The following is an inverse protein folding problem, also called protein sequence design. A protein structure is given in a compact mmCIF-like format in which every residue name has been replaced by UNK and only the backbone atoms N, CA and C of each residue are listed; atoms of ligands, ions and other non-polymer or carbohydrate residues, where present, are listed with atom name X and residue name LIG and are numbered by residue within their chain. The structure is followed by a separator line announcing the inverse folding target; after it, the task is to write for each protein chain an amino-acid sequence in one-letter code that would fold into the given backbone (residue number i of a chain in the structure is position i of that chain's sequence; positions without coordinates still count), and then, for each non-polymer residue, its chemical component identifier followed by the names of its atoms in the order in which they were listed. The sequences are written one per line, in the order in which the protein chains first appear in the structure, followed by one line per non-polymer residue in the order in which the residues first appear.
data_IF_374746797629
#
_entry.id   IF_374746797629
#
_cell.length_a   1.000
_cell.length_b   1.000
_cell.length_c   1.000
_cell.angle_alpha   90.00
_cell.angle_beta   90.00
_cell.angle_gamma   90.00
#
_symmetry.space_group_name_H-M   'P 1'
#
loop_
_entity.id
_entity.type
_entity.pdbx_description
1 polymer ?
#
# COMPACT_ATOMS: atom_id res chain seq x y z
N UNK A 1 -68.85 11.42 10.17
CA UNK A 1 -69.17 11.50 11.08
C UNK A 1 -69.69 10.95 11.98
N UNK A 2 -69.16 10.04 13.27
CA UNK A 2 -69.24 8.84 14.11
C UNK A 2 -70.50 8.95 14.46
N UNK A 3 -70.81 7.83 14.86
CA UNK A 3 -72.17 8.22 15.26
C UNK A 3 -72.41 7.92 16.99
N UNK A 4 -71.72 9.29 17.77
CA UNK A 4 -72.01 9.22 19.25
C UNK A 4 -73.13 8.22 19.94
N UNK A 5 -72.52 7.60 20.90
CA UNK A 5 -73.60 6.94 21.98
C UNK A 5 -74.30 7.97 22.63
N UNK A 6 -75.37 7.39 23.08
CA UNK A 6 -75.96 8.68 24.12
C UNK A 6 -75.40 8.10 25.25
N UNK A 7 -74.97 7.09 25.49
CA UNK A 7 -74.34 6.47 27.25
C UNK A 7 -72.73 7.57 27.13
N UNK A 8 -71.69 7.45 25.89
CA UNK A 8 -70.71 8.05 26.22
C UNK A 8 -70.86 9.76 26.29
N UNK A 9 -72.28 10.37 25.57
CA UNK A 9 -72.38 11.43 26.05
C UNK A 9 -72.61 12.23 27.91
N UNK A 10 -73.53 10.99 27.94
CA UNK A 10 -74.04 10.98 29.52
C UNK A 10 -72.58 11.00 30.35
N UNK A 11 -71.68 9.77 29.84
CA UNK A 11 -70.20 9.49 30.44
C UNK A 11 -69.47 10.79 30.92
N UNK A 12 -69.74 11.85 29.53
CA UNK A 12 -68.99 13.29 29.57
C UNK A 12 -69.14 14.04 30.53
N UNK A 13 -71.04 14.16 30.68
CA UNK A 13 -71.45 14.99 31.53
C UNK A 13 -71.26 14.45 32.61
N UNK A 14 -71.70 13.51 33.17
CA UNK A 14 -71.07 13.02 34.51
C UNK A 14 -70.13 13.45 35.40
N UNK A 15 -68.93 12.90 33.89
CA UNK A 15 -67.44 13.35 34.43
C UNK A 15 -67.10 14.57 34.69
N UNK A 16 -67.47 15.71 33.68
CA UNK A 16 -67.86 17.03 33.70
C UNK A 16 -68.37 17.58 35.18
N UNK A 17 -69.50 17.24 35.07
CA UNK A 17 -70.18 17.57 37.08
C UNK A 17 -69.49 17.06 37.93
N UNK A 18 -69.12 15.95 37.46
CA UNK A 18 -68.28 15.19 39.18
C UNK A 18 -67.14 16.39 39.28
N UNK A 19 -66.00 17.01 38.41
CA UNK A 19 -64.87 17.73 38.21
C UNK A 19 -65.12 19.01 38.76
N UNK A 20 -65.97 19.06 37.92
CA UNK A 20 -66.38 21.21 37.95
C UNK A 20 -67.85 21.18 38.57
N UNK A 21 -68.25 20.24 39.33
CA UNK A 21 -69.90 20.89 40.02
C UNK A 21 -70.94 21.32 39.01
N UNK A 22 -70.89 21.47 37.02
CA UNK A 22 -71.62 22.19 36.62
C UNK A 22 -72.19 21.34 35.60
N UNK A 23 -73.66 21.11 35.04
CA UNK A 23 -74.22 20.35 34.14
C UNK A 23 -73.93 20.74 32.51
N UNK A 24 -73.13 20.29 31.69
CA UNK A 24 -72.83 21.18 30.71
C UNK A 24 -74.19 20.25 29.53
N UNK A 25 -74.43 21.34 28.86
CA UNK A 25 -75.18 20.65 27.61
C UNK A 25 -74.71 19.72 26.41
N UNK A 26 -75.42 18.71 25.87
CA UNK A 26 -74.88 17.46 25.18
C UNK A 26 -74.07 18.35 23.93
N UNK A 27 -74.52 19.30 23.56
CA UNK A 27 -74.14 19.91 22.11
C UNK A 27 -72.17 19.87 22.77
N UNK A 28 -71.73 20.67 23.63
CA UNK A 28 -70.86 21.03 24.46
C UNK A 28 -69.91 19.67 25.28
N UNK A 29 -70.58 18.23 25.57
CA UNK A 29 -69.96 17.31 25.71
C UNK A 29 -69.75 17.00 24.21
N UNK A 30 -70.71 16.80 23.55
CA UNK A 30 -69.93 15.98 21.98
C UNK A 30 -68.37 16.88 21.16
N UNK A 31 -68.93 18.17 21.48
CA UNK A 31 -67.08 18.53 21.24
C UNK A 31 -66.08 17.97 22.37
N UNK A 32 -66.40 17.78 23.83
CA UNK A 32 -65.12 17.46 24.21
C UNK A 32 -64.79 15.95 24.11
N UNK A 33 -65.79 15.47 23.38
CA UNK A 33 -65.45 13.86 22.87
C UNK A 33 -64.46 13.85 21.65
N UNK A 34 -64.73 15.06 20.92
CA UNK A 34 -64.55 15.07 19.60
C UNK A 34 -63.03 15.02 19.94
N UNK A 35 -62.83 16.42 20.43
CA UNK A 35 -61.33 16.73 21.30
C UNK A 35 -60.53 15.61 21.33
N UNK A 36 -61.38 14.71 22.17
CA UNK A 36 -60.61 13.60 22.96
C UNK A 36 -60.09 12.52 22.02
N UNK A 37 -61.46 12.30 21.20
CA UNK A 37 -61.41 11.44 19.93
C UNK A 37 -59.73 11.93 19.08
N UNK A 38 -60.11 13.22 18.46
CA UNK A 38 -58.82 13.36 17.77
C UNK A 38 -56.99 13.69 18.79
N UNK A 39 -57.02 13.85 20.26
CA UNK A 39 -55.93 13.53 20.85
C UNK A 39 -55.86 12.03 20.73
N UNK A 40 -56.64 11.08 21.16
CA UNK A 40 -56.03 10.15 21.07
C UNK A 40 -55.74 8.96 19.74
N UNK A 41 -56.31 10.08 18.55
CA UNK A 41 -55.68 9.37 17.32
C UNK A 41 -54.46 9.89 17.14
N UNK A 42 -54.73 11.34 17.20
CA UNK A 42 -52.88 12.07 17.25
C UNK A 42 -51.70 11.14 17.93
N UNK A 43 -51.94 10.76 19.23
CA UNK A 43 -51.44 9.92 19.91
C UNK A 43 -50.96 8.37 19.46
N UNK A 44 -52.24 7.44 19.15
CA UNK A 44 -51.85 6.52 18.51
C UNK A 44 -51.17 6.38 17.36
N UNK A 45 -51.00 7.48 16.12
CA UNK A 45 -50.16 7.45 15.18
C UNK A 45 -48.72 7.99 15.77
N UNK A 46 -48.27 8.73 16.74
CA UNK A 46 -47.45 8.91 17.20
C UNK A 46 -46.67 7.91 17.69
N UNK A 47 -47.42 6.99 18.88
CA UNK A 47 -47.12 5.67 19.27
C UNK A 47 -46.53 4.32 17.98
N UNK A 48 -47.35 4.49 17.13
CA UNK A 48 -46.95 3.67 15.97
C UNK A 48 -45.54 3.87 15.29
N UNK A 49 -45.09 5.41 14.87
CA UNK A 49 -44.47 6.08 14.62
C UNK A 49 -42.73 5.82 15.40
N UNK A 50 -43.27 5.97 16.68
CA UNK A 50 -42.57 5.42 17.78
C UNK A 50 -41.78 3.97 17.86
N UNK A 51 -42.59 3.57 17.53
CA UNK A 51 -42.47 1.87 17.59
C UNK A 51 -41.79 1.55 16.17
N UNK A 52 -42.08 2.05 15.13
CA UNK A 52 -41.36 1.93 13.99
C UNK A 52 -40.16 2.17 13.77
N UNK A 53 -40.01 3.48 14.51
CA UNK A 53 -38.35 4.14 14.27
C UNK A 53 -37.71 2.91 15.42
N UNK A 54 -38.39 2.36 16.75
CA UNK A 54 -37.45 1.73 17.82
C UNK A 54 -37.42 0.29 17.22
N UNK A 55 -37.81 -0.11 16.21
CA UNK A 55 -37.91 -1.46 15.71
C UNK A 55 -36.98 -1.26 14.40
N UNK A 56 -36.47 0.13 13.52
CA UNK A 56 -35.31 0.31 12.55
C UNK A 56 -34.50 0.54 13.53
N UNK A 57 -34.54 1.08 14.56
CA UNK A 57 -33.05 1.02 15.19
C UNK A 57 -32.77 -0.30 15.73
N UNK A 58 -33.90 -0.99 16.43
CA UNK A 58 -33.21 -2.83 16.83
C UNK A 58 -32.82 -3.18 15.67
N UNK A 59 -33.57 -3.17 14.63
CA UNK A 59 -32.68 -3.81 13.14
C UNK A 59 -31.59 -3.33 12.66
N UNK A 60 -31.64 -2.00 12.70
CA UNK A 60 -29.75 -1.44 12.21
C UNK A 60 -28.86 -1.66 13.41
N UNK A 61 -29.12 -2.06 14.81
CA UNK A 61 -28.22 -2.38 15.61
C UNK A 61 -28.02 -3.76 15.25
N UNK A 62 -28.54 -4.99 15.00
CA UNK A 62 -28.37 -5.89 14.74
C UNK A 62 -27.28 -6.24 13.63
N UNK A 63 -27.23 -5.20 12.44
CA UNK A 63 -26.84 -5.56 11.65
C UNK A 63 -25.36 -4.61 10.93
N UNK A 64 -25.02 -2.98 12.16
CA UNK A 64 -24.42 -2.52 12.51
C UNK A 64 -24.07 -2.63 13.95
N UNK A 65 -23.10 -3.68 14.16
CA UNK A 65 -22.37 -3.73 15.66
C UNK A 65 -20.90 -3.41 15.27
N UNK A 66 -20.78 -2.06 15.92
CA UNK A 66 -19.61 -1.44 16.24
C UNK A 66 -19.10 -2.13 17.29
N UNK A 67 -17.65 -2.39 16.74
CA UNK A 67 -16.67 -2.61 17.60
C UNK A 67 -16.09 -1.85 18.72
N UNK A 68 -17.29 -1.66 19.83
CA UNK A 68 -16.34 -1.32 20.93
C UNK A 68 -15.39 -2.11 21.69
N UNK A 69 -14.42 -1.21 21.79
CA UNK A 69 -13.57 -1.96 23.19
C UNK A 69 -13.21 -1.16 23.68
N UNK A 70 -12.28 -1.25 25.09
CA UNK A 70 -11.55 -0.35 25.65
C UNK A 70 -10.02 -1.02 25.95
N UNK A 71 -9.60 -1.56 25.32
CA UNK A 71 -8.09 -1.83 25.30
C UNK A 71 -7.66 -1.69 24.19
N UNK A 72 -6.84 -0.76 24.32
CA UNK A 72 -6.04 -0.07 22.80
C UNK A 72 -5.33 -0.80 21.56
N UNK A 73 -4.92 -2.17 22.36
CA UNK A 73 -4.39 -2.91 21.35
C UNK A 73 -5.39 -3.50 20.66
N UNK A 74 -6.63 -4.24 21.35
CA UNK A 74 -7.44 -4.91 20.24
C UNK A 74 -7.72 -3.88 19.43
N UNK A 75 -8.19 -2.72 19.60
CA UNK A 75 -8.63 -1.37 18.61
C UNK A 75 -7.50 -1.33 17.84
N UNK A 76 -6.79 -1.35 18.05
CA UNK A 76 -4.82 -1.26 17.14
C UNK A 76 -5.46 -2.41 15.78
N UNK A 77 -5.67 -3.69 16.34
CA UNK A 77 -5.22 -4.99 15.42
C UNK A 77 -6.38 -5.18 14.95
N UNK A 78 -7.76 -4.67 15.30
CA UNK A 78 -8.76 -4.57 14.64
C UNK A 78 -8.82 -3.37 13.76
N UNK A 79 -8.42 -2.45 13.92
CA UNK A 79 -8.08 -1.50 12.65
C UNK A 79 -7.21 -1.99 11.74
N UNK A 80 -5.72 -2.39 12.26
CA UNK A 80 -5.14 -3.17 11.27
C UNK A 80 -5.36 -4.03 10.18
N UNK A 81 -6.21 -4.98 11.03
CA UNK A 81 -6.91 -5.98 10.56
C UNK A 81 -8.15 -6.14 9.38
N UNK A 82 -9.30 -4.46 9.56
CA UNK A 82 -10.10 -4.14 8.83
C UNK A 82 -9.86 -3.99 7.04
N UNK A 83 -7.99 -3.28 6.94
CA UNK A 83 -7.39 -2.59 6.04
C UNK A 83 -6.67 -3.25 5.57
N UNK A 84 -6.77 -4.87 5.90
CA UNK A 84 -5.84 -5.82 5.36
C UNK A 84 -5.16 -6.16 4.23
N UNK A 85 -6.52 -5.26 3.47
CA UNK A 85 -6.80 -5.43 1.59
C UNK A 85 -5.93 -4.22 1.05
N UNK A 86 -6.11 -3.10 1.69
CA UNK A 86 -5.43 -2.19 1.40
C UNK A 86 -3.62 -2.26 1.59
N UNK A 87 -3.26 -2.71 2.95
CA UNK A 87 -2.17 -3.17 3.48
C UNK A 87 -1.40 -4.30 1.83
N UNK A 88 -2.10 -4.89 2.22
CA UNK A 88 -1.45 -5.90 1.22
C UNK A 88 -1.34 -5.64 -0.31
N UNK A 89 -2.18 -4.10 -0.68
CA UNK A 89 -1.94 -3.93 -2.07
C UNK A 89 -0.80 -3.18 -2.21
N UNK A 90 -0.28 -2.05 -1.02
CA UNK A 90 0.38 -1.54 -1.41
C UNK A 90 1.73 -2.46 -0.88
N UNK A 91 1.54 -3.44 -0.04
CA UNK A 91 3.42 -4.23 -0.30
C UNK A 91 3.37 -5.05 -1.70
N UNK A 92 2.26 -5.50 -2.26
CA UNK A 92 2.27 -6.68 -4.02
C UNK A 92 2.97 -4.88 -4.34
N UNK A 93 2.44 -3.56 -4.86
CA UNK A 93 3.24 -2.58 -5.59
C UNK A 93 4.31 -2.36 -5.21
N UNK A 94 4.22 -2.01 -3.95
CA UNK A 94 6.25 -1.90 -3.29
C UNK A 94 7.29 -3.46 -3.96
N UNK A 95 6.88 -4.18 -3.95
CA UNK A 95 7.50 -5.61 -4.46
C UNK A 95 8.12 -5.20 -5.84
N UNK A 96 6.62 -4.85 -6.49
CA UNK A 96 6.79 -5.10 -8.34
C UNK A 96 7.90 -3.89 -8.13
N UNK A 97 7.65 -2.93 -7.59
CA UNK A 97 8.12 -1.65 -8.05
C UNK A 97 10.10 -2.34 -8.16
N UNK A 98 10.43 -2.62 -6.98
CA UNK A 98 11.66 -3.23 -6.43
C UNK A 98 11.97 -4.18 -7.66
N UNK A 99 11.53 -5.36 -7.76
CA UNK A 99 11.64 -6.26 -8.81
C UNK A 99 12.19 -5.73 -9.92
N UNK A 100 11.04 -5.26 -10.47
CA UNK A 100 11.57 -4.37 -11.86
C UNK A 100 12.70 -3.55 -12.03
N UNK A 101 12.68 -2.40 -10.48
CA UNK A 101 14.32 -2.20 -10.56
C UNK A 101 15.33 -2.88 -10.64
N UNK A 102 15.37 -3.88 -9.63
CA UNK A 102 16.08 -5.13 -9.78
C UNK A 102 16.79 -5.80 -11.04
N UNK A 103 15.35 -6.08 -11.67
CA UNK A 103 15.67 -6.79 -13.38
C UNK A 103 16.34 -5.50 -14.31
N UNK A 104 15.85 -4.31 -14.01
CA UNK A 104 16.28 -3.07 -15.41
C UNK A 104 18.10 -2.81 -15.03
N UNK A 105 18.35 -2.87 -13.47
CA UNK A 105 19.64 -2.73 -13.29
C UNK A 105 20.27 -3.84 -13.81
N UNK A 106 20.21 -5.15 -13.31
CA UNK A 106 21.06 -6.23 -13.56
C UNK A 106 20.72 -6.65 -14.96
N UNK A 107 19.69 -6.22 -15.80
CA UNK A 107 19.70 -6.39 -17.10
C UNK A 107 20.45 -5.44 -18.20
N UNK A 108 20.88 -4.20 -17.81
CA UNK A 108 21.84 -3.58 -18.54
C UNK A 108 23.26 -3.71 -18.32
N UNK A 109 23.73 -4.16 -17.21
CA UNK A 109 24.79 -4.67 -16.88
C UNK A 109 25.74 -5.70 -17.59
N UNK A 110 24.81 -6.66 -17.57
CA UNK A 110 24.80 -7.48 -18.34
C UNK A 110 24.64 -7.75 -19.73
N UNK A 111 23.97 -6.69 -20.79
CA UNK A 111 24.01 -6.04 -21.67
C UNK A 111 24.95 -5.52 -21.87
N UNK A 112 25.45 -4.54 -21.58
CA UNK A 112 27.34 -4.23 -21.24
C UNK A 112 28.38 -4.99 -21.58
N UNK A 113 28.16 -6.03 -20.30
CA UNK A 113 29.15 -6.85 -20.52
C UNK A 113 29.77 -8.19 -21.46
N UNK A 114 28.16 -8.12 -22.12
CA UNK A 114 27.70 -8.81 -23.49
C UNK A 114 28.69 -8.29 -24.53
N UNK A 115 28.45 -7.12 -24.57
CA UNK A 115 28.73 -6.11 -25.87
C UNK A 115 30.35 -6.08 -25.62
N UNK A 116 30.64 -5.91 -24.41
CA UNK A 116 32.25 -5.90 -24.20
C UNK A 116 33.01 -7.45 -24.76
N UNK A 117 31.85 -8.29 -24.02
CA UNK A 117 32.61 -9.70 -24.37
C UNK A 117 32.65 -10.02 -25.74
N UNK A 118 31.46 -9.59 -27.16
CA UNK A 118 31.18 -10.13 -28.63
C UNK A 118 32.24 -8.66 -29.11
N UNK A 119 32.57 -6.98 -28.84
CA UNK A 119 33.33 -6.64 -29.46
C UNK A 119 35.08 -7.10 -29.61
N UNK A 120 35.08 -7.86 -28.02
CA UNK A 120 36.88 -8.35 -27.96
C UNK A 120 36.95 -9.63 -27.62
N UNK A 121 36.24 -10.42 -28.24
CA UNK A 121 36.95 -11.80 -28.07
C UNK A 121 37.75 -12.33 -27.29
N UNK A 122 39.20 -11.63 -27.03
CA UNK A 122 39.99 -11.96 -26.73
C UNK A 122 40.56 -11.34 -25.57
N UNK A 123 39.79 -10.90 -24.50
CA UNK A 123 38.85 -9.95 -23.59
C UNK A 123 39.79 -11.16 -22.34
N UNK A 124 38.62 -12.37 -22.50
CA UNK A 124 39.49 -13.73 -21.67
C UNK A 124 40.56 -13.94 -21.66
N UNK A 125 41.20 -14.24 -22.70
CA UNK A 125 42.90 -14.49 -22.77
C UNK A 125 43.65 -13.67 -22.24
N UNK A 126 43.65 -12.46 -22.66
CA UNK A 126 44.20 -11.15 -21.88
C UNK A 126 43.82 -10.11 -21.07
N UNK A 127 42.94 -11.18 -19.63
CA UNK A 127 42.49 -10.67 -18.48
C UNK A 127 43.79 -10.63 -17.46
N UNK A 128 44.99 -11.30 -17.97
CA UNK A 128 46.03 -10.87 -16.89
C UNK A 128 46.81 -9.67 -17.29
N UNK A 129 46.75 -9.52 -18.58
CA UNK A 129 47.53 -8.54 -19.61
C UNK A 129 46.74 -7.55 -18.64
N UNK A 130 45.40 -6.92 -19.01
CA UNK A 130 44.70 -6.27 -18.51
C UNK A 130 44.72 -5.74 -16.97
N UNK A 131 44.53 -7.04 -16.37
CA UNK A 131 45.13 -6.47 -15.11
C UNK A 131 46.14 -6.02 -14.14
N UNK A 132 47.03 -6.28 -14.96
CA UNK A 132 48.55 -5.93 -14.46
C UNK A 132 49.16 -4.60 -15.27
N UNK A 133 48.47 -4.36 -16.78
CA UNK A 133 48.87 -3.35 -17.31
C UNK A 133 48.68 -2.17 -16.96
N UNK A 134 49.85 -1.21 -16.91
CA UNK A 134 49.83 0.71 -16.95
C UNK A 134 50.14 1.22 -17.80
N UNK A 135 49.58 1.76 -18.51
CA UNK A 135 49.98 2.96 -19.35
C UNK A 135 50.66 3.86 -18.74
N UNK A 136 51.59 4.00 -19.31
CA UNK A 136 52.88 5.07 -18.95
C UNK A 136 53.33 6.28 -20.43
N UNK A 137 53.18 7.36 -19.63
CA UNK A 137 53.37 8.27 -21.05
C UNK A 137 54.96 8.87 -20.67
N UNK A 138 56.07 8.52 -21.80
CA UNK A 138 57.18 8.81 -21.39
C UNK A 138 57.24 9.75 -22.47
N UNK A 139 58.41 10.88 -22.42
CA UNK A 139 59.24 11.81 -23.87
C UNK A 139 59.18 11.18 -25.24
N UNK A 140 59.04 9.92 -24.76
CA UNK A 140 59.45 9.81 -26.39
C UNK A 140 57.71 8.72 -26.74
N UNK A 141 56.69 8.22 -26.43
CA UNK A 141 55.71 8.28 -26.83
C UNK A 141 54.90 7.58 -25.47
N UNK A 142 53.76 6.67 -25.68
CA UNK A 142 52.96 5.90 -25.07
C UNK A 142 53.51 4.35 -25.08
N UNK A 143 53.86 3.98 -23.22
CA UNK A 143 53.98 2.59 -23.28
C UNK A 143 52.90 2.00 -22.26
N UNK A 144 53.03 0.85 -22.86
CA UNK A 144 52.33 -0.33 -21.70
C UNK A 144 53.40 -1.07 -20.89
N UNK A 145 53.26 -0.30 -19.42
CA UNK A 145 54.38 -1.56 -18.46
C UNK A 145 53.42 -2.66 -18.01
N UNK A 146 54.35 -3.41 -18.14
CA UNK A 146 53.91 -4.97 -17.56
C UNK A 146 55.18 -5.29 -16.65
N UNK A 147 54.64 -5.40 -15.45
CA UNK A 147 55.09 -6.99 -14.82
C UNK A 147 55.64 -8.42 -15.63
N UNK A 148 56.85 -8.63 -15.28
CA UNK A 148 57.31 -10.18 -15.71
C UNK A 148 56.83 -10.83 -14.83
N UNK A 149 55.64 -11.81 -15.92
CA UNK A 149 55.25 -13.09 -14.89
C UNK A 149 56.09 -14.19 -14.30
N UNK A 150 55.91 -14.24 -12.81
CA UNK A 150 56.64 -14.79 -12.20
C UNK A 150 56.96 -16.87 -12.88
N UNK A 151 55.66 -16.87 -13.60
CA UNK A 151 55.82 -18.54 -13.76
C UNK A 151 55.72 -18.32 -15.97
N UNK A 152 55.88 -19.05 -16.60
CA UNK A 152 56.42 -19.75 -18.12
C UNK A 152 54.46 -19.24 -18.56
N UNK A 153 54.68 -18.07 -18.99
CA UNK A 153 53.13 -17.79 -19.90
C UNK A 153 53.49 -18.56 -20.88
N UNK A 154 52.53 -19.61 -21.61
CA UNK A 154 52.72 -20.57 -22.77
C UNK A 154 51.21 -19.34 -23.10
N UNK A 155 51.46 -18.84 -23.77
CA UNK A 155 50.37 -18.18 -25.38
C UNK A 155 51.33 -17.87 -26.56
N UNK A 156 51.04 -18.45 -27.34
CA UNK A 156 51.58 -18.78 -28.87
C UNK A 156 51.91 -17.62 -29.21
N UNK A 157 53.15 -17.33 -29.77
CA UNK A 157 54.24 -16.45 -30.37
C UNK A 157 54.28 -15.05 -30.00
N UNK A 158 55.56 -14.89 -29.86
CA UNK A 158 55.71 -13.66 -29.82
C UNK A 158 56.20 -13.39 -28.03
N UNK A 159 57.04 -13.47 -26.55
CA UNK A 159 58.41 -13.90 -27.20
C UNK A 159 59.04 -15.02 -26.56
N UNK A 160 59.97 -15.66 -27.22
CA UNK A 160 60.87 -16.54 -26.57
C UNK A 160 62.06 -15.38 -26.17
N UNK A 161 62.26 -15.48 -24.99
CA UNK A 161 63.72 -14.66 -23.70
C UNK A 161 64.81 -15.85 -24.86
N UNK A 162 65.55 -15.07 -25.55
CA UNK A 162 66.64 -15.88 -26.01
C UNK A 162 67.67 -15.39 -25.35
N UNK A 163 68.08 -17.01 -24.00
CA UNK A 163 68.97 -16.40 -22.67
C UNK A 163 70.50 -16.03 -23.48
N UNK A 164 70.49 -15.97 -24.77
CA UNK A 164 72.17 -15.81 -25.01
C UNK A 164 71.76 -13.72 -25.23
N UNK A 165 70.91 -13.66 -25.91
CA UNK A 165 70.54 -11.96 -25.47
C UNK A 165 69.69 -11.44 -24.79
N UNK A 166 69.88 -11.85 -23.66
CA UNK A 166 68.98 -11.89 -22.04
C UNK A 166 69.22 -10.35 -21.92
N UNK A 167 68.11 -9.27 -22.22
CA UNK A 167 68.37 -7.98 -21.13
C UNK A 167 68.32 -8.44 -19.65
N UNK A 168 69.31 -7.28 -19.26
CA UNK A 168 69.98 -7.34 -17.49
C UNK A 168 68.92 -7.88 -16.54
N UNK A 169 69.57 -8.89 -16.02
CA UNK A 169 68.87 -9.78 -15.13
C UNK A 169 68.02 -8.86 -13.72
N UNK A 170 67.82 -8.19 -13.86
CA UNK A 170 67.21 -6.89 -12.94
C UNK A 170 66.53 -5.70 -13.80
N UNK A 171 65.95 -6.02 -15.19
CA UNK A 171 65.06 -5.42 -15.21
C UNK A 171 64.06 -5.74 -14.89
N UNK A 172 63.07 -5.37 -14.05
CA UNK A 172 61.84 -5.28 -13.18
C UNK A 172 60.85 -5.50 -13.88
N UNK A 173 60.55 -4.76 -15.42
CA UNK A 173 59.33 -4.11 -15.84
C UNK A 173 59.78 -4.15 -16.99
N UNK A 174 58.89 -4.49 -18.03
CA UNK A 174 59.09 -4.23 -19.43
C UNK A 174 57.79 -3.42 -19.99
N UNK A 175 58.64 -2.77 -21.13
CA UNK A 175 57.73 -1.96 -21.76
C UNK A 175 57.33 -2.00 -23.32
N UNK A 176 56.06 -2.05 -23.37
CA UNK A 176 55.23 -2.42 -24.98
C UNK A 176 54.86 -0.90 -25.31
N UNK A 177 55.91 -0.37 -26.57
CA UNK A 177 55.26 0.58 -26.96
C UNK A 177 53.94 0.85 -28.03
N UNK A 178 53.24 1.74 -27.17
CA UNK A 178 51.60 1.66 -28.06
C UNK A 178 51.37 2.87 -29.02
N UNK A 179 52.36 3.85 -29.05
CA UNK A 179 52.22 4.70 -29.94
C UNK A 179 53.62 5.77 -29.75
N UNK A 180 54.10 5.70 -30.89
CA UNK A 180 55.24 6.79 -31.10
C UNK A 180 55.31 8.40 -31.08
N UNK A 181 55.18 9.38 -30.20
CA UNK A 181 55.05 10.29 -30.70
C UNK A 181 55.89 11.31 -31.78
#
# INVERSE_FOLDING_TARGET
MGHVSKDELKRIQGSYQLKYGEIIDPLTAMLLYEVEEIKRSDSAEKNEILESIHREINEMKKVYRPFTTSNFKVAFFYGVGKYTWAWLSVIVIGLGVILNHVRETTMTEYRTAKQVLERYPNIVTLEALIKTAKVVEKKQGIFLEVEPAKKTLLLGNTYVIDPERAMNKEASKILIPLSFK
#
